data_IF_073558877828
#
_entry.id   IF_073558877828
#
_cell.length_a   1.000
_cell.length_b   1.000
_cell.length_c   1.000
_cell.angle_alpha   90.00
_cell.angle_beta   90.00
_cell.angle_gamma   90.00
#
_symmetry.space_group_name_H-M   'P 1'
#
loop_
_entity.id
_entity.type
_entity.pdbx_description
1 polymer ?
#
# COMPACT_ATOMS: atom_id res chain seq x y z
N UNK A 1 7.78 -8.18 9.52
CA UNK A 1 9.20 -7.75 9.39
C UNK A 1 8.91 -6.91 8.66
N UNK A 2 9.52 -5.41 8.36
CA UNK A 2 9.25 -4.08 7.57
C UNK A 2 10.61 -4.65 6.36
N UNK A 3 10.10 -4.25 5.53
CA UNK A 3 10.58 -4.43 3.80
C UNK A 3 11.03 -2.42 3.36
N UNK A 4 11.99 -2.40 3.15
CA UNK A 4 12.71 -1.22 2.75
C UNK A 4 11.51 -0.98 1.31
N UNK A 5 10.70 -0.27 0.77
CA UNK A 5 10.12 0.83 -0.02
C UNK A 5 10.82 0.05 -1.32
N UNK A 6 12.12 0.38 -1.73
CA UNK A 6 13.06 -0.37 -3.07
C UNK A 6 12.35 -1.41 -3.23
N UNK A 7 12.68 -2.54 -2.49
CA UNK A 7 12.73 -4.20 -2.57
C UNK A 7 11.28 -4.01 -3.06
N UNK A 8 10.17 -3.61 -2.19
CA UNK A 8 8.77 -3.91 -2.58
C UNK A 8 8.61 -2.97 -3.59
N UNK A 9 8.70 -2.04 -4.07
CA UNK A 9 8.85 -1.86 -5.33
C UNK A 9 9.14 -2.92 -6.34
N UNK A 10 10.21 -3.38 -6.22
CA UNK A 10 11.02 -3.90 -7.22
C UNK A 10 9.93 -5.51 -7.14
N UNK A 11 9.63 -6.03 -6.41
CA UNK A 11 8.68 -7.21 -5.81
C UNK A 11 7.53 -7.11 -6.51
N UNK A 12 6.88 -6.08 -5.97
CA UNK A 12 5.73 -5.38 -7.11
C UNK A 12 6.02 -5.51 -8.24
N UNK A 13 7.01 -4.80 -9.17
CA UNK A 13 6.99 -5.35 -10.39
C UNK A 13 7.15 -6.24 -11.05
N UNK A 14 7.64 -6.63 -10.17
CA UNK A 14 8.26 -8.37 -10.73
C UNK A 14 6.81 -9.43 -10.64
N UNK A 15 5.75 -9.56 -9.64
CA UNK A 15 4.73 -10.23 -9.64
C UNK A 15 3.49 -9.42 -10.41
N UNK A 16 3.64 -8.09 -10.30
CA UNK A 16 2.90 -7.53 -11.99
C UNK A 16 2.96 -8.15 -13.55
N UNK A 17 4.50 -8.34 -13.42
CA UNK A 17 4.95 -8.54 -15.15
C UNK A 17 4.44 -9.84 -15.36
N UNK A 18 5.10 -10.70 -13.60
CA UNK A 18 4.21 -12.36 -13.98
C UNK A 18 3.29 -12.83 -14.10
N UNK A 19 1.83 -11.72 -13.50
CA UNK A 19 0.65 -11.86 -13.62
C UNK A 19 0.11 -11.42 -15.05
N UNK A 20 0.20 -10.43 -15.48
CA UNK A 20 0.16 -9.71 -17.03
C UNK A 20 1.03 -10.93 -17.91
N UNK A 21 2.19 -11.07 -18.25
CA UNK A 21 2.65 -11.72 -19.15
C UNK A 21 3.30 -12.92 -19.25
N UNK A 22 2.98 -13.84 -17.86
CA UNK A 22 3.37 -15.04 -18.11
C UNK A 22 2.19 -15.69 -17.46
N UNK A 23 2.26 -16.06 -15.98
CA UNK A 23 0.89 -17.16 -15.87
C UNK A 23 0.20 -16.45 -14.84
N UNK A 24 -1.19 -16.50 -14.84
CA UNK A 24 -2.09 -15.59 -13.93
C UNK A 24 -2.24 -16.38 -12.53
N UNK A 25 -2.11 -17.87 -12.53
CA UNK A 25 -2.48 -18.45 -11.39
C UNK A 25 -1.09 -18.67 -10.10
N UNK A 26 0.47 -18.77 -10.82
CA UNK A 26 1.63 -18.84 -9.87
C UNK A 26 1.35 -17.56 -9.15
N UNK A 27 1.50 -16.09 -9.58
CA UNK A 27 1.25 -15.14 -8.88
C UNK A 27 0.36 -14.87 -7.89
N UNK A 28 -0.42 -15.64 -8.29
CA UNK A 28 -2.05 -15.37 -7.34
C UNK A 28 -1.38 -16.16 -5.90
N UNK A 29 -1.61 -17.23 -6.28
CA UNK A 29 -1.04 -18.40 -5.07
C UNK A 29 -0.11 -17.85 -4.45
N UNK A 30 1.11 -17.20 -5.08
CA UNK A 30 2.29 -16.82 -3.90
C UNK A 30 1.54 -15.47 -2.86
N UNK A 31 1.38 -14.51 -3.75
CA UNK A 31 0.31 -13.35 -3.18
C UNK A 31 -0.62 -13.54 -2.15
N UNK A 32 -1.60 -15.29 -2.32
CA UNK A 32 -2.01 -15.73 -0.76
C UNK A 32 -1.05 -16.07 0.04
N UNK A 33 -0.01 -16.90 -0.15
CA UNK A 33 0.55 -17.36 0.58
C UNK A 33 1.53 -16.84 1.72
N UNK A 34 1.69 -15.38 1.00
CA UNK A 34 2.36 -14.18 1.77
C UNK A 34 1.41 -13.05 2.69
N UNK A 35 0.23 -13.42 1.96
CA UNK A 35 -0.91 -12.59 3.16
C UNK A 35 -1.17 -13.34 3.76
N UNK A 36 -0.86 -14.51 4.58
CA UNK A 36 -0.82 -15.74 5.45
C UNK A 36 -1.96 -15.32 7.01
N UNK A 37 -1.26 -14.27 7.31
CA UNK A 37 -2.28 -13.58 8.29
C UNK A 37 -3.54 -12.69 8.47
N UNK A 38 -3.84 -12.74 7.13
CA UNK A 38 -5.19 -12.29 6.40
C UNK A 38 -6.36 -13.32 5.85
N UNK A 39 -6.56 -14.25 6.63
CA UNK A 39 -6.91 -15.85 6.32
C UNK A 39 -8.88 -15.15 5.91
N UNK A 40 -9.18 -14.19 6.53
CA UNK A 40 -10.13 -13.55 5.94
C UNK A 40 -10.60 -13.40 4.49
N UNK A 41 -9.07 -12.40 4.39
CA UNK A 41 -8.84 -11.90 2.42
C UNK A 41 -9.04 -13.27 2.19
N UNK A 42 -8.39 -14.12 2.23
CA UNK A 42 -7.35 -15.06 1.02
C UNK A 42 -9.15 -15.82 1.05
N UNK A 43 -9.92 -16.31 1.86
CA UNK A 43 -10.80 -16.77 2.23
C UNK A 43 -12.25 -16.81 1.15
N UNK A 44 -12.55 -15.12 1.13
CA UNK A 44 -13.28 -14.59 0.67
C UNK A 44 -12.96 -14.95 -0.67
N UNK A 45 -11.43 -14.30 -1.45
CA UNK A 45 -10.89 -14.21 -3.06
C UNK A 45 -10.97 -15.60 -3.31
N UNK A 46 -10.64 -16.94 -2.47
CA UNK A 46 -10.99 -18.07 -3.35
C UNK A 46 -12.41 -18.47 -3.63
N UNK A 47 -13.43 -18.02 -2.50
CA UNK A 47 -14.62 -17.92 -2.79
C UNK A 47 -14.96 -17.26 -4.04
N UNK A 48 -14.76 -16.37 -4.33
CA UNK A 48 -14.86 -15.08 -5.58
C UNK A 48 -14.16 -16.32 -6.65
N UNK A 49 -13.11 -16.52 -6.43
CA UNK A 49 -12.46 -17.50 -7.33
C UNK A 49 -13.12 -18.66 -7.77
N UNK A 50 -14.17 -19.39 -6.84
CA UNK A 50 -14.35 -20.33 -7.13
C UNK A 50 -16.01 -20.16 -7.89
N UNK A 51 -16.56 -19.44 -7.37
CA UNK A 51 -17.90 -18.53 -7.61
C UNK A 51 -17.63 -17.94 -9.55
N UNK A 52 -16.81 -17.16 -9.69
CA UNK A 52 -16.04 -16.61 -10.76
C UNK A 52 -16.00 -17.96 -11.92
N UNK A 53 -15.20 -18.45 -11.60
CA UNK A 53 -15.27 -19.95 -12.51
C UNK A 53 -16.06 -20.79 -12.34
N UNK A 54 -17.13 -20.79 -12.29
CA UNK A 54 -18.60 -21.56 -11.94
C UNK A 54 -19.02 -20.91 -13.06
N UNK A 55 -19.84 -19.56 -12.89
CA UNK A 55 -20.42 -18.62 -13.75
C UNK A 55 -19.79 -18.45 -14.82
N UNK A 56 -18.76 -18.39 -15.13
CA UNK A 56 -17.93 -18.20 -16.35
C UNK A 56 -18.00 -19.44 -17.45
N UNK A 57 -17.70 -20.40 -16.77
CA UNK A 57 -17.77 -21.80 -17.40
C UNK A 57 -19.48 -21.80 -17.63
N UNK A 58 -20.27 -21.73 -17.28
CA UNK A 58 -21.83 -22.19 -17.06
C UNK A 58 -22.04 -20.91 -18.97
N UNK A 59 -21.23 -19.86 -18.59
CA UNK A 59 -21.96 -18.75 -19.42
C UNK A 59 -20.78 -18.64 -21.21
N UNK A 60 -19.84 -20.22 -21.09
CA UNK A 60 -18.79 -20.34 -21.90
C UNK A 60 -17.89 -19.13 -22.30
N UNK A 61 -17.56 -18.30 -21.37
CA UNK A 61 -16.64 -17.20 -21.05
C UNK A 61 -15.43 -17.59 -20.06
N UNK A 62 -14.95 -18.69 -20.21
CA UNK A 62 -13.86 -19.16 -19.06
C UNK A 62 -12.43 -18.06 -19.54
N UNK A 63 -12.70 -17.61 -20.60
CA UNK A 63 -11.46 -16.61 -21.04
C UNK A 63 -11.05 -15.65 -20.06
N UNK A 64 -12.03 -15.10 -19.46
CA UNK A 64 -12.42 -13.99 -18.44
C UNK A 64 -11.59 -14.61 -17.30
N UNK A 65 -11.75 -15.45 -17.34
CA UNK A 65 -11.56 -15.78 -15.61
C UNK A 65 -10.15 -15.77 -15.37
N UNK A 66 -9.15 -15.56 -16.87
CA UNK A 66 -7.77 -15.29 -16.19
C UNK A 66 -7.73 -13.44 -15.95
N UNK A 67 -8.94 -12.92 -15.87
CA UNK A 67 -8.88 -11.31 -15.60
C UNK A 67 -8.92 -11.42 -14.07
N UNK A 68 -10.05 -12.14 -13.58
CA UNK A 68 -10.30 -11.90 -12.63
C UNK A 68 -9.18 -12.35 -11.10
N UNK A 69 -8.50 -13.47 -11.76
CA UNK A 69 -6.66 -13.72 -11.05
C UNK A 69 -6.13 -12.89 -10.88
N UNK A 70 -5.83 -12.16 -12.45
CA UNK A 70 -4.90 -11.03 -12.48
C UNK A 70 -5.50 -10.19 -11.62
N UNK A 71 -6.56 -9.74 -11.37
CA UNK A 71 -6.92 -8.24 -10.62
C UNK A 71 -6.78 -8.47 -8.99
N UNK A 72 -7.40 -9.98 -8.07
CA UNK A 72 -7.04 -10.60 -7.44
C UNK A 72 -5.43 -10.14 -6.94
N UNK A 73 -4.52 -10.97 -7.33
CA UNK A 73 -2.82 -10.88 -7.52
C UNK A 73 -2.83 -9.34 -7.34
N UNK A 74 -2.68 -8.33 -8.32
CA UNK A 74 -3.04 -6.75 -8.20
C UNK A 74 -3.31 -6.37 -6.88
N UNK A 75 -4.33 -7.06 -6.28
CA UNK A 75 -4.86 -5.94 -5.04
C UNK A 75 -4.19 -6.54 -3.83
N UNK A 76 -3.58 -7.32 -3.85
CA UNK A 76 -2.87 -8.46 -3.31
C UNK A 76 -1.33 -7.92 -3.12
N UNK A 77 -0.47 -7.58 -4.08
CA UNK A 77 0.65 -6.95 -4.27
C UNK A 77 0.23 -5.45 -3.61
N UNK A 78 -0.65 -4.97 -3.52
CA UNK A 78 -1.06 -3.70 -2.95
C UNK A 78 -1.38 -3.79 -1.56
N UNK A 79 -1.48 -4.75 -0.92
CA UNK A 79 -2.53 -5.11 -0.02
C UNK A 79 -0.59 -5.73 1.03
N UNK A 80 -0.10 -6.52 0.20
CA UNK A 80 1.28 -6.79 0.98
C UNK A 80 2.34 -5.52 1.26
N UNK A 81 2.40 -5.14 0.13
CA UNK A 81 3.19 -3.45 -0.23
C UNK A 81 2.69 -2.43 1.01
N UNK A 82 1.34 -1.94 1.24
CA UNK A 82 0.86 -1.71 2.75
C UNK A 82 1.25 -1.42 3.90
N UNK A 83 1.54 -3.16 3.74
CA UNK A 83 1.59 -4.02 5.23
C UNK A 83 3.42 -3.98 5.63
N UNK A 84 3.86 -4.18 4.61
CA UNK A 84 5.06 -4.58 4.83
C UNK A 84 6.16 -3.47 4.13
N UNK A 85 5.95 -2.81 3.58
CA UNK A 85 6.72 -1.20 3.56
C UNK A 85 6.82 -0.61 5.20
N UNK A 86 8.32 -0.25 5.35
CA UNK A 86 8.80 0.71 6.00
C UNK A 86 8.84 2.17 5.41
N UNK A 87 7.62 2.93 6.26
CA UNK A 87 7.45 4.61 5.40
C UNK A 87 8.80 5.04 5.50
N UNK A 88 9.70 4.84 6.28
CA UNK A 88 11.04 5.51 6.50
C UNK A 88 12.05 5.48 5.53
N UNK A 89 12.07 4.41 4.78
CA UNK A 89 12.97 3.80 3.80
C UNK A 89 12.52 4.54 2.24
N UNK A 90 11.82 5.19 2.91
CA UNK A 90 11.26 6.31 1.22
C UNK A 90 12.26 7.12 1.08
N UNK A 91 12.78 7.78 2.61
CA UNK A 91 14.31 8.35 2.42
C UNK A 91 14.89 8.02 1.55
N UNK A 92 15.31 6.81 1.39
CA UNK A 92 16.66 6.03 1.45
C UNK A 92 16.37 6.34 -0.34
N UNK A 93 15.45 6.08 -0.91
CA UNK A 93 15.18 6.58 -2.39
C UNK A 93 15.21 7.88 -2.25
N UNK A 94 14.19 8.78 -2.25
CA UNK A 94 14.43 10.23 -2.52
C UNK A 94 14.73 11.23 -1.64
N UNK A 95 16.30 11.08 -1.02
CA UNK A 95 16.90 11.71 -0.19
C UNK A 95 15.82 12.71 0.57
N UNK A 96 16.43 13.77 1.08
CA UNK A 96 15.42 15.47 1.27
C UNK A 96 14.11 15.50 0.72
N UNK A 97 14.40 15.43 -0.69
CA UNK A 97 13.18 15.24 -1.29
C UNK A 97 11.74 14.57 -0.97
N UNK A 98 12.53 13.36 0.20
CA UNK A 98 11.17 12.37 0.29
C UNK A 98 10.96 12.44 1.67
N UNK A 99 11.23 13.71 2.40
CA UNK A 99 10.74 14.28 3.67
C UNK A 99 9.27 14.67 3.99
N UNK A 100 8.83 15.86 2.79
CA UNK A 100 7.82 15.89 2.74
C UNK A 100 6.81 15.12 2.72
N UNK A 101 6.84 13.92 2.01
CA UNK A 101 5.86 12.59 2.03
C UNK A 101 5.81 11.48 2.93
N UNK A 102 7.09 11.25 3.58
CA UNK A 102 7.29 10.38 5.19
C UNK A 102 6.24 11.31 6.08
N UNK A 103 6.67 12.83 6.44
CA UNK A 103 5.62 13.42 7.30
C UNK A 103 4.24 13.54 6.84
N UNK A 104 4.42 13.59 6.08
CA UNK A 104 2.39 13.79 5.16
C UNK A 104 2.14 11.83 5.66
N UNK A 105 2.30 11.12 5.18
CA UNK A 105 2.15 9.66 5.63
C UNK A 105 1.75 9.55 7.58
N UNK A 106 2.62 10.26 8.22
CA UNK A 106 3.05 9.39 9.77
C UNK A 106 1.82 10.84 10.09
N UNK A 107 1.58 11.88 9.90
CA UNK A 107 0.52 12.89 10.10
C UNK A 107 -0.68 12.51 9.78
N UNK A 108 -0.89 11.37 8.84
CA UNK A 108 -1.97 10.93 8.34
C UNK A 108 -3.25 10.40 9.53
N UNK A 109 -2.63 9.62 10.16
CA UNK A 109 -3.82 9.02 11.54
C UNK A 109 -4.23 10.63 12.07
N UNK A 110 -3.53 11.43 12.38
CA UNK A 110 -4.00 12.31 13.69
C UNK A 110 -5.02 13.45 12.41
N UNK A 111 -4.58 13.40 11.08
CA UNK A 111 -5.73 14.16 10.59
C UNK A 111 -6.76 13.61 10.41
N UNK A 112 -6.87 12.10 10.31
CA UNK A 112 -7.94 11.18 10.43
C UNK A 112 -9.26 11.24 11.35
N UNK A 113 -8.30 11.36 12.58
CA UNK A 113 -8.66 11.76 14.40
C UNK A 113 -9.84 13.26 14.12
N UNK A 114 -8.55 14.08 13.77
CA UNK A 114 -8.95 15.45 13.45
C UNK A 114 -10.26 15.54 12.98
N UNK A 115 -10.68 15.07 11.94
CA UNK A 115 -11.79 14.89 10.84
C UNK A 115 -12.86 14.34 11.67
N UNK A 116 -12.49 13.14 12.37
CA UNK A 116 -13.52 12.23 13.36
C UNK A 116 -14.67 13.28 14.20
N UNK A 117 -13.35 13.98 15.09
CA UNK A 117 -13.94 15.03 15.73
C UNK A 117 -14.77 15.90 15.55
N UNK A 118 -14.50 16.70 14.40
CA UNK A 118 -15.01 17.53 13.57
C UNK A 118 -16.33 17.01 12.70
N UNK A 119 -16.23 16.21 12.63
CA UNK A 119 -17.81 15.50 11.99
C UNK A 119 -18.76 15.25 13.41
N UNK A 120 -18.31 14.73 14.18
CA UNK A 120 -18.89 14.50 15.33
C UNK A 120 -19.43 15.13 16.00
N UNK A 121 -18.66 16.74 16.51
CA UNK A 121 -19.26 17.61 16.73
C UNK A 121 -20.22 18.46 15.89
N UNK A 122 -20.07 18.64 14.56
CA UNK A 122 -20.71 19.24 13.57
C UNK A 122 -22.01 18.49 13.86
N UNK A 123 -22.34 16.94 14.08
CA UNK A 123 -23.64 16.16 13.89
C UNK A 123 -24.15 16.65 15.62
N UNK A 124 -23.86 16.58 16.65
CA UNK A 124 -23.80 17.35 17.65
C UNK A 124 -24.71 18.39 17.33
N UNK A 125 -24.74 19.20 16.80
CA UNK A 125 -25.04 20.74 16.66
C UNK A 125 -25.35 21.10 15.60
N UNK A 126 -25.90 19.90 14.94
CA UNK A 126 -27.13 19.86 13.90
C UNK A 126 -26.50 20.63 12.65
N UNK A 127 -25.74 20.68 12.07
CA UNK A 127 -24.89 21.16 11.14
C UNK A 127 -24.29 20.34 10.40
N UNK A 128 -25.49 21.22 9.26
CA UNK A 128 -25.32 20.01 7.64
C UNK A 128 -24.57 19.25 7.67
N UNK A 129 -23.86 18.48 6.83
CA UNK A 129 -22.35 17.77 6.59
C UNK A 129 -22.19 17.80 5.25
N UNK A 130 -23.36 18.61 4.49
CA UNK A 130 -23.07 19.33 3.06
C UNK A 130 -22.55 20.71 3.22
N UNK A 131 -22.62 21.45 4.36
CA UNK A 131 -22.24 22.44 4.60
C UNK A 131 -21.01 23.01 4.69
N UNK A 132 -19.89 22.66 3.32
CA UNK A 132 -18.35 22.17 3.36
C UNK A 132 -17.83 23.82 4.40
N UNK A 133 -17.80 25.16 4.02
CA UNK A 133 -17.52 25.86 4.34
C UNK A 133 -17.39 25.68 6.37
N UNK A 134 -18.45 25.69 6.82
CA UNK A 134 -18.54 25.24 8.08
C UNK A 134 -17.70 24.29 8.72
N UNK A 135 -17.28 23.04 7.84
CA UNK A 135 -16.72 21.86 8.29
C UNK A 135 -15.09 22.27 7.98
N UNK A 136 -14.87 22.80 7.00
CA UNK A 136 -13.32 23.13 6.27
C UNK A 136 -12.95 24.21 7.21
N UNK A 137 -13.51 25.11 7.95
CA UNK A 137 -12.84 26.15 8.48
C UNK A 137 -11.69 25.56 10.09
N UNK A 138 -12.40 24.96 10.77
CA UNK A 138 -11.41 24.34 12.28
C UNK A 138 -10.67 23.45 10.82
N UNK A 139 -11.13 22.77 9.79
CA UNK A 139 -10.14 21.52 9.53
C UNK A 139 -8.31 22.68 8.83
N UNK A 140 -8.86 23.42 8.39
CA UNK A 140 -7.91 24.44 7.89
C UNK A 140 -6.71 24.95 9.23
N UNK A 141 -7.86 25.89 9.85
CA UNK A 141 -7.24 26.36 11.53
C UNK A 141 -6.51 25.52 11.69
N UNK A 142 -6.62 23.54 12.57
CA UNK A 142 -5.97 23.07 13.09
C UNK A 142 -4.37 22.41 12.14
N UNK A 143 -5.17 22.14 10.66
CA UNK A 143 -4.02 22.32 9.90
C UNK A 143 -2.80 23.06 9.97
N UNK A 144 -2.83 23.97 9.49
CA UNK A 144 -2.40 25.14 9.92
C UNK A 144 -1.29 25.52 10.94
N UNK A 145 -2.10 25.36 11.96
CA UNK A 145 -1.76 25.24 13.56
C UNK A 145 -0.67 24.09 14.05
N UNK A 146 -0.95 22.36 13.11
CA UNK A 146 0.12 21.32 12.76
C UNK A 146 1.18 21.93 12.21
N UNK A 147 1.26 22.49 11.58
CA UNK A 147 2.31 22.87 10.40
C UNK A 147 3.25 23.69 10.86
N UNK A 148 2.33 24.92 11.45
CA UNK A 148 3.54 25.82 12.35
C UNK A 148 4.17 25.18 13.86
N UNK A 149 3.82 24.30 14.51
CA UNK A 149 4.03 23.61 15.87
C UNK A 149 5.15 22.76 15.01
N UNK A 150 4.89 21.87 13.79
CA UNK A 150 5.89 20.96 12.69
C UNK A 150 7.53 21.75 12.60
N UNK A 151 7.16 23.17 11.81
CA UNK A 151 8.10 24.02 11.40
C UNK A 151 8.92 24.46 12.83
N UNK A 152 8.46 25.28 13.63
CA UNK A 152 9.13 25.34 14.93
C UNK A 152 10.23 24.00 15.16
N UNK A 153 9.33 22.69 15.70
CA UNK A 153 10.15 21.88 16.20
C UNK A 153 11.01 21.12 15.45
N UNK A 154 11.07 21.36 13.54
CA UNK A 154 12.07 20.92 12.96
C UNK A 154 13.25 22.16 13.03
N UNK A 155 12.89 23.31 13.07
CA UNK A 155 14.16 24.88 12.87
C UNK A 155 14.66 24.87 14.10
N UNK A 156 14.38 24.23 15.48
CA UNK A 156 14.68 24.06 16.74
C UNK A 156 15.65 23.09 17.13
N UNK A 157 15.47 21.40 16.43
CA UNK A 157 16.22 20.23 15.89
C UNK A 157 16.95 20.22 14.94
N UNK A 158 16.72 20.58 13.97
CA UNK A 158 17.48 20.67 12.66
C UNK A 158 17.72 21.72 12.53
N UNK A 159 18.81 22.75 13.30
CA UNK A 159 19.96 24.10 12.51
C UNK A 159 21.05 23.60 12.23
N UNK A 160 20.80 22.70 10.90
CA UNK A 160 21.44 22.80 9.81
C UNK A 160 21.08 22.07 8.21
N UNK A 161 21.56 22.34 7.18
CA UNK A 161 21.12 21.26 6.31
C UNK A 161 21.06 20.14 6.48
N UNK A 162 19.69 19.47 6.12
CA UNK A 162 19.51 18.32 6.05
C UNK A 162 20.20 17.11 5.24
N UNK A 163 21.21 16.85 5.76
CA UNK A 163 22.29 16.41 4.11
C UNK A 163 22.49 14.53 5.06
N UNK A 164 21.09 13.90 4.30
CA UNK A 164 20.94 12.12 4.61
C UNK A 164 21.97 11.43 3.50
N UNK A 165 22.59 10.57 4.20
CA UNK A 165 22.90 9.52 3.43
C UNK A 165 22.12 8.24 3.17
N UNK A 166 21.95 8.18 1.74
CA UNK A 166 21.06 6.90 1.39
C UNK A 166 21.61 5.85 1.97
N UNK A 167 21.14 4.84 2.54
CA UNK A 167 21.58 3.60 2.58
C UNK A 167 20.19 2.89 1.93
N UNK A 168 20.95 2.01 1.17
CA UNK A 168 20.20 1.23 -0.26
C UNK A 168 20.33 -0.45 0.27
N UNK A 169 21.56 -0.62 1.36
CA UNK A 169 21.78 -1.95 1.83
C UNK A 169 20.95 -2.81 1.89
N UNK A 170 20.52 -3.69 1.26
CA UNK A 170 19.42 -5.14 1.42
C UNK A 170 19.69 -5.54 3.10
N UNK A 171 18.24 -5.34 3.90
CA UNK A 171 18.36 -6.35 4.75
C UNK A 171 18.23 -7.57 4.72
N UNK A 172 17.88 -8.79 5.63
CA UNK A 172 17.69 -10.09 5.09
C UNK A 172 15.89 -10.11 5.07
N UNK A 173 15.15 -9.29 5.24
CA UNK A 173 13.85 -9.18 4.76
C UNK A 173 13.54 -8.81 3.83
N UNK A 174 14.49 -7.66 3.13
CA UNK A 174 14.77 -7.72 1.95
C UNK A 174 14.90 -8.63 0.98
N UNK A 175 16.05 -9.29 1.12
CA UNK A 175 16.84 -10.69 0.35
C UNK A 175 15.80 -11.60 0.06
N UNK A 176 14.68 -12.10 1.35
CA UNK A 176 13.77 -12.90 1.48
C UNK A 176 12.87 -12.69 0.19
N UNK A 177 11.84 -11.47 0.12
CA UNK A 177 11.32 -10.80 -0.23
C UNK A 177 11.41 -11.06 -2.18
N UNK A 178 12.71 -10.89 -2.15
CA UNK A 178 13.36 -10.76 -4.00
C UNK A 178 13.21 -12.23 -4.05
N UNK A 179 13.90 -12.49 -3.21
CA UNK A 179 13.67 -14.10 -3.60
C UNK A 179 12.99 -15.04 -3.68
N UNK A 180 11.71 -14.71 -3.00
CA UNK A 180 10.25 -14.94 -3.32
C UNK A 180 10.12 -14.65 -4.75
N UNK A 181 9.87 -13.24 -5.08
CA UNK A 181 9.51 -12.83 -6.62
C UNK A 181 10.55 -13.34 -7.48
N UNK A 182 12.03 -13.65 -7.40
CA UNK A 182 12.56 -14.26 -8.38
C UNK A 182 12.13 -15.95 -8.81
N UNK A 183 11.78 -16.54 -7.54
CA UNK A 183 11.17 -17.94 -7.90
C UNK A 183 9.83 -17.95 -8.24
N UNK A 184 9.15 -16.76 -7.98
CA UNK A 184 7.61 -16.64 -8.84
C UNK A 184 7.92 -16.63 -10.48
N UNK A 185 9.19 -16.02 -10.71
CA UNK A 185 9.10 -15.68 -11.90
C UNK A 185 9.67 -16.73 -12.79
N UNK A 186 10.46 -17.35 -11.99
CA UNK A 186 11.12 -18.90 -12.29
C UNK A 186 9.95 -19.63 -13.05
N UNK A 187 8.76 -19.97 -11.81
CA UNK A 187 8.54 -20.85 -11.57
C UNK A 187 6.99 -20.82 -12.73
N UNK A 188 6.50 -19.40 -13.03
CA UNK A 188 5.93 -18.87 -14.64
C UNK A 188 6.45 -18.77 -15.36
N UNK A 189 7.40 -18.94 -15.94
CA UNK A 189 8.38 -19.36 -16.93
C UNK A 189 8.57 -20.66 -17.56
N UNK A 190 8.60 -21.03 -16.22
CA UNK A 190 8.65 -23.02 -16.56
C UNK A 190 7.23 -23.75 -16.69
N UNK A 191 6.19 -22.98 -15.88
CA UNK A 191 4.67 -23.70 -16.12
C UNK A 191 3.90 -22.76 -16.89
N UNK A 192 4.63 -22.93 -17.74
CA UNK A 192 4.10 -21.50 -18.85
C UNK A 192 2.25 -22.35 -19.33
N UNK A 193 1.60 -22.50 -18.87
CA UNK A 193 0.29 -23.16 -19.30
C UNK A 193 -0.41 -21.84 -18.88
#
# INVERSE_FOLDING_TARGET
>A
MKVKFLYILLFSVIMYINSIFFNFFVPFLVTLAILYRRIWIIVIEVLIGILSFLILSFLGKIFVYEYTLRAFSIINVFLISSEYTDKSSIIDLFGSKGVPLVIALTYYPRFYEMIQKVVFYARIRNINLLNLNRLLLPIIVETVKIADNLYVAYTVKLFGKYNYKRNLKPSSGDLILLLIGVVTLCLSLVLNI
#
